data_IF_173577932900
#
_entry.id   IF_173577932900
#
_cell.length_a   1.000
_cell.length_b   1.000
_cell.length_c   1.000
_cell.angle_alpha   90.00
_cell.angle_beta   90.00
_cell.angle_gamma   90.00
#
_symmetry.space_group_name_H-M   'P 1'
#
loop_
_entity.id
_entity.type
_entity.pdbx_description
1 polymer ?
#
# COMPACT_ATOMS: atom_id res chain seq x y z
N UNK A 1 9.24 -5.39 -3.19
CA UNK A 1 9.96 -6.29 -3.91
C UNK A 1 8.68 -6.80 -5.26
N UNK A 2 9.19 -7.13 -6.27
CA UNK A 2 8.57 -7.99 -7.60
C UNK A 2 8.12 -9.06 -7.14
N UNK A 3 6.41 -8.91 -7.13
CA UNK A 3 6.05 -11.00 -6.42
C UNK A 3 6.33 -11.56 -7.85
N UNK A 4 6.60 -12.67 -7.71
CA UNK A 4 6.80 -14.07 -9.03
C UNK A 4 5.06 -14.54 -8.48
N UNK A 5 4.61 -15.09 -9.60
CA UNK A 5 3.50 -15.69 -10.04
C UNK A 5 2.84 -16.54 -8.87
N UNK A 6 4.11 -16.96 -8.02
CA UNK A 6 3.90 -18.39 -6.92
C UNK A 6 3.15 -17.92 -5.34
N UNK A 7 3.82 -16.45 -5.61
CA UNK A 7 3.43 -15.70 -4.21
C UNK A 7 2.16 -14.88 -3.80
N UNK A 8 1.34 -15.00 -4.74
CA UNK A 8 0.13 -13.97 -5.19
C UNK A 8 -0.83 -15.65 -5.00
N UNK A 9 -1.81 -15.48 -3.81
CA UNK A 9 -2.90 -15.94 -3.39
C UNK A 9 -4.39 -15.28 -3.93
N UNK A 10 -4.91 -15.55 -4.82
CA UNK A 10 -6.45 -14.78 -5.20
C UNK A 10 -7.12 -14.80 -3.51
N UNK A 11 -8.12 -13.97 -3.33
CA UNK A 11 -8.64 -13.79 -2.14
C UNK A 11 -10.27 -13.53 -2.59
N UNK A 12 -11.32 -14.45 -2.79
CA UNK A 12 -12.69 -13.72 -3.25
C UNK A 12 -12.78 -13.35 -4.46
N UNK A 13 -13.20 -12.59 -4.53
CA UNK A 13 -13.75 -12.11 -6.04
C UNK A 13 -12.82 -11.21 -6.79
N UNK A 14 -12.47 -10.30 -5.58
CA UNK A 14 -11.81 -9.33 -5.75
C UNK A 14 -10.25 -8.86 -4.62
N UNK A 15 -10.25 -9.58 -3.80
CA UNK A 15 -8.78 -9.35 -2.81
C UNK A 15 -8.10 -10.35 -3.56
N UNK A 16 -6.36 -10.20 -2.99
CA UNK A 16 -5.88 -10.96 -2.70
C UNK A 16 -4.32 -10.78 -1.96
N UNK A 17 -3.92 -12.14 -1.41
CA UNK A 17 -3.17 -12.41 -0.35
C UNK A 17 -1.68 -12.32 -0.80
N UNK A 18 -0.46 -11.95 -0.20
CA UNK A 18 0.65 -11.83 -0.56
C UNK A 18 1.08 -12.93 0.95
N UNK A 19 2.11 -14.29 0.60
CA UNK A 19 2.36 -15.44 1.32
C UNK A 19 4.04 -14.49 1.61
N UNK A 20 4.22 -14.12 2.96
CA UNK A 20 5.66 -13.78 3.34
C UNK A 20 5.56 -14.60 4.34
N UNK A 21 6.98 -15.22 3.86
CA UNK A 21 7.55 -16.76 4.79
C UNK A 21 6.37 -17.74 5.83
N UNK A 22 5.44 -17.97 4.79
CA UNK A 22 4.30 -18.35 5.60
C UNK A 22 3.40 -18.04 5.89
N UNK A 23 3.71 -16.40 6.16
CA UNK A 23 2.32 -15.58 7.07
C UNK A 23 1.60 -14.78 5.91
N UNK A 24 0.18 -15.05 5.72
CA UNK A 24 -0.41 -14.86 4.72
C UNK A 24 -1.07 -13.23 5.05
N UNK A 25 0.23 -11.83 4.22
CA UNK A 25 -0.92 -10.66 3.93
C UNK A 25 -1.38 -9.84 3.15
N UNK A 26 -2.39 -9.31 3.13
CA UNK A 26 -3.60 -8.71 2.79
C UNK A 26 -3.06 -7.70 1.15
N UNK A 27 -3.23 -7.75 0.40
CA UNK A 27 -2.66 -6.96 -0.60
C UNK A 27 -3.41 -5.92 -0.85
N UNK A 28 -3.11 -4.55 -0.83
CA UNK A 28 -4.00 -3.07 -1.10
C UNK A 28 -3.44 -2.68 -2.09
N UNK A 29 -4.06 -2.51 -3.33
CA UNK A 29 -3.66 -1.74 -4.77
C UNK A 29 -3.75 -0.59 -4.23
N UNK A 30 -3.07 0.27 -4.10
CA UNK A 30 -2.81 2.02 -4.04
C UNK A 30 -3.94 2.76 -4.98
N UNK A 31 -3.52 2.08 -5.92
CA UNK A 31 -4.24 2.95 -7.06
C UNK A 31 -5.54 2.91 -6.99
N UNK A 32 -6.60 1.98 -6.43
CA UNK A 32 -7.43 2.29 -6.13
C UNK A 32 -8.06 2.54 -5.15
N UNK A 33 -6.99 2.68 -4.19
CA UNK A 33 -7.35 3.49 -2.63
C UNK A 33 -7.17 5.24 -2.51
N UNK A 34 -6.18 4.99 -3.91
CA UNK A 34 -5.93 6.96 -3.94
C UNK A 34 -7.17 7.08 -5.01
N UNK A 35 -8.49 5.91 -5.60
CA UNK A 35 -8.73 6.52 -7.18
C UNK A 35 -8.08 7.17 -8.14
N UNK A 36 -7.02 6.22 -8.56
CA UNK A 36 -6.27 6.95 -9.75
C UNK A 36 -6.47 5.69 -10.58
N UNK A 37 -7.18 6.37 -11.91
CA UNK A 37 -7.50 5.68 -13.20
C UNK A 37 -6.05 5.33 -13.81
N UNK A 38 -6.46 4.62 -14.60
CA UNK A 38 -5.01 3.67 -15.37
C UNK A 38 -3.86 3.37 -14.66
N UNK A 39 -3.92 2.96 -13.53
CA UNK A 39 -2.75 2.11 -12.86
C UNK A 39 -2.39 0.66 -13.39
N UNK A 40 -1.31 0.76 -12.93
CA UNK A 40 -0.94 -0.95 -13.26
C UNK A 40 -1.35 -1.66 -12.02
N UNK A 41 -2.26 -2.85 -12.88
CA UNK A 41 -3.26 -3.76 -11.94
C UNK A 41 -2.77 -4.68 -12.28
N UNK A 42 -1.56 -5.15 -12.92
CA UNK A 42 -1.05 -6.84 -13.08
C UNK A 42 -0.48 -6.56 -12.25
N UNK A 43 -0.02 -7.81 -11.37
CA UNK A 43 0.51 -7.62 -10.19
C UNK A 43 2.22 -8.01 -10.70
N UNK A 44 2.25 -8.95 -11.75
CA UNK A 44 3.45 -9.09 -12.46
C UNK A 44 4.02 -8.20 -13.12
N UNK A 45 3.94 -6.58 -13.08
CA UNK A 45 4.58 -5.67 -13.48
C UNK A 45 4.49 -4.68 -12.68
N UNK A 46 4.08 -4.82 -11.30
CA UNK A 46 4.11 -3.51 -10.29
C UNK A 46 5.01 -4.32 -8.79
N UNK A 47 4.84 -3.59 -7.92
CA UNK A 47 5.74 -3.86 -6.81
C UNK A 47 4.87 -4.00 -5.78
N UNK A 48 5.51 -5.47 -4.71
CA UNK A 48 4.49 -4.86 -3.62
C UNK A 48 5.93 -4.71 -2.67
N UNK A 49 4.87 -3.45 -1.44
CA UNK A 49 5.67 -3.67 -0.37
C UNK A 49 5.29 -3.65 1.24
N UNK A 50 5.68 -4.30 1.63
CA UNK A 50 5.07 -4.89 2.79
C UNK A 50 5.08 -3.54 3.71
N UNK A 51 4.37 -2.79 4.39
CA UNK A 51 4.17 -1.85 5.54
C UNK A 51 3.27 -2.27 7.01
N UNK A 52 4.14 -2.07 7.73
CA UNK A 52 3.46 -2.40 9.34
C UNK A 52 2.85 -1.26 10.17
N UNK A 53 1.55 -1.30 10.33
CA UNK A 53 0.98 -0.27 11.79
C UNK A 53 -0.17 -0.73 12.41
N UNK A 54 -0.38 -0.01 12.70
CA UNK A 54 -1.26 -0.44 14.64
C UNK A 54 -1.98 -1.99 14.39
N UNK A 55 -2.73 -2.57 13.29
CA UNK A 55 -3.37 -2.63 12.92
C UNK A 55 -2.85 -3.94 12.24
N UNK A 56 -1.05 -4.26 12.09
CA UNK A 56 -1.01 -5.32 11.34
C UNK A 56 -0.40 -4.87 9.82
N UNK A 57 -0.23 -5.78 9.22
CA UNK A 57 0.79 -6.06 8.20
C UNK A 57 -0.06 -5.90 7.08
N UNK A 58 0.08 -4.73 5.76
CA UNK A 58 -0.53 -5.05 4.66
C UNK A 58 0.92 -5.34 3.19
N UNK A 59 0.66 -5.30 2.46
CA UNK A 59 1.49 -5.04 1.15
C UNK A 59 0.60 -4.47 0.22
N UNK A 60 1.33 -3.13 0.20
CA UNK A 60 0.85 -2.12 -1.39
C UNK A 60 1.13 -1.97 -2.18
N UNK A 61 0.77 -2.43 -3.65
CA UNK A 61 0.56 -2.84 -4.69
C UNK A 61 0.89 -1.22 -5.61
N UNK A 62 1.90 -1.02 -5.83
CA UNK A 62 2.33 -0.24 -6.71
C UNK A 62 2.99 -0.17 -7.60
N UNK A 63 3.24 1.01 -9.01
CA UNK A 63 3.78 0.92 -10.38
C UNK A 63 5.41 0.37 -10.10
N UNK A 64 6.22 1.77 -9.22
CA UNK A 64 7.31 1.36 -9.17
C UNK A 64 7.27 1.99 -8.36
N UNK A 65 8.81 1.48 -7.67
CA UNK A 65 9.68 2.58 -6.51
C UNK A 65 10.85 3.49 -7.22
N UNK A 66 10.87 4.78 -6.97
CA UNK A 66 11.30 5.38 -7.65
C UNK A 66 13.22 5.40 -7.26
N UNK A 67 12.98 5.49 -5.95
CA UNK A 67 14.15 5.73 -4.89
C UNK A 67 13.84 5.89 -3.58
N UNK A 68 14.69 5.61 -2.46
CA UNK A 68 14.67 6.27 -1.23
C UNK A 68 15.35 7.67 -0.92
N UNK A 69 14.58 8.61 -0.58
CA UNK A 69 14.70 10.16 -0.55
C UNK A 69 14.75 10.54 1.03
N UNK A 70 15.39 11.52 1.21
CA UNK A 70 15.62 12.10 2.88
C UNK A 70 14.42 13.31 1.68
N UNK A 71 13.23 13.56 2.69
CA UNK A 71 12.44 14.64 1.86
C UNK A 71 12.65 15.69 2.96
N UNK A 72 12.43 16.89 3.42
CA UNK A 72 11.44 17.72 3.99
C UNK A 72 10.47 17.83 4.35
N UNK A 73 9.59 17.21 5.38
CA UNK A 73 8.40 17.49 5.04
C UNK A 73 8.06 19.31 5.30
N UNK A 74 6.82 19.67 4.16
CA UNK A 74 6.64 20.71 4.41
C UNK A 74 5.24 20.61 5.49
N UNK A 75 4.66 21.35 5.78
CA UNK A 75 3.45 21.30 6.82
C UNK A 75 2.46 21.40 5.81
N UNK A 76 1.33 21.33 5.19
CA UNK A 76 0.25 21.58 4.08
C UNK A 76 -0.61 22.49 5.35
N UNK A 77 0.01 23.23 6.30
CA UNK A 77 -0.69 23.83 7.27
C UNK A 77 -1.49 25.09 6.49
N UNK A 78 -2.72 25.59 6.82
CA UNK A 78 -3.74 26.42 6.45
C UNK A 78 -4.86 25.99 5.63
N UNK A 79 -4.73 25.77 4.00
CA UNK A 79 -5.66 25.94 3.46
C UNK A 79 -5.85 24.14 2.87
N UNK A 80 -5.65 22.80 3.15
CA UNK A 80 -6.25 21.80 2.71
C UNK A 80 -6.90 21.02 3.53
N UNK A 81 -7.75 20.88 2.77
CA UNK A 81 -9.10 19.60 3.91
C UNK A 81 -8.02 18.07 3.74
N UNK A 82 -8.66 17.36 5.02
CA UNK A 82 -7.73 16.42 5.10
C UNK A 82 -8.70 15.34 4.59
N UNK A 83 -7.46 14.71 3.68
CA UNK A 83 -7.69 13.37 2.35
C UNK A 83 -7.35 12.17 3.17
N UNK A 84 -8.57 11.57 3.01
CA UNK A 84 -8.03 9.90 3.93
C UNK A 84 -7.45 9.21 3.37
N UNK A 85 -6.60 8.69 4.23
CA UNK A 85 -5.29 7.76 3.70
C UNK A 85 -3.76 8.73 3.93
N UNK A 86 -3.96 9.88 3.50
CA UNK A 86 -2.71 10.87 3.63
C UNK A 86 -2.61 11.58 5.22
N UNK A 87 -1.40 11.71 5.15
CA UNK A 87 -0.87 12.27 6.54
C UNK A 87 0.07 13.52 5.92
N UNK A 88 0.13 13.86 5.06
CA UNK A 88 0.52 14.74 4.62
C UNK A 88 1.46 14.88 2.98
N UNK A 89 1.86 16.22 2.30
CA UNK A 89 2.90 16.11 1.44
C UNK A 89 3.87 16.57 1.33
N UNK A 90 4.81 16.65 0.64
CA UNK A 90 5.87 17.41 0.27
C UNK A 90 6.37 18.18 -1.10
N UNK A 91 6.95 18.64 -1.44
CA UNK A 91 7.34 19.49 -2.71
C UNK A 91 8.77 18.88 -2.99
N UNK A 92 8.57 18.36 -4.01
CA UNK A 92 10.30 17.52 -4.22
C UNK A 92 11.17 18.61 -4.70
N UNK A 93 11.90 18.33 -5.25
CA UNK A 93 13.23 19.22 -5.62
C UNK A 93 13.10 19.52 -6.95
N UNK A 94 12.48 18.97 -7.87
CA UNK A 94 11.87 19.26 -9.54
C UNK A 94 10.41 19.75 -9.41
N UNK A 95 9.56 20.17 -8.11
CA UNK A 95 8.52 21.24 -7.85
C UNK A 95 7.34 19.88 -7.97
N UNK A 96 7.48 18.92 -8.10
CA UNK A 96 6.43 17.93 -8.15
C UNK A 96 6.08 17.72 -6.69
N UNK A 97 4.66 17.63 -6.44
CA UNK A 97 4.10 17.66 -4.99
C UNK A 97 4.08 15.67 -5.08
N UNK A 98 4.37 15.43 -3.74
CA UNK A 98 4.50 13.95 -2.98
C UNK A 98 3.33 13.52 -2.10
N UNK A 99 2.74 13.41 -1.98
CA UNK A 99 1.83 12.49 -1.00
C UNK A 99 2.40 11.69 0.31
N UNK A 100 2.40 12.03 1.63
CA UNK A 100 2.45 10.94 2.02
C UNK A 100 1.76 10.45 2.99
N UNK A 101 1.58 9.23 2.57
CA UNK A 101 0.38 7.82 3.11
C UNK A 101 0.36 7.48 4.63
N UNK A 102 -0.98 7.61 4.93
CA UNK A 102 -0.83 7.12 6.49
C UNK A 102 -1.04 5.30 6.53
N UNK A 103 -0.09 5.04 7.08
CA UNK A 103 -0.03 3.67 7.00
C UNK A 103 -1.19 3.00 8.31
N UNK A 104 -1.43 3.69 9.28
CA UNK A 104 -2.15 3.17 10.02
C UNK A 104 -3.55 2.63 9.41
N UNK A 105 -4.46 4.40 8.61
CA UNK A 105 -5.30 4.10 7.65
C UNK A 105 -5.25 3.16 7.07
N UNK A 106 -4.15 2.68 5.39
CA UNK A 106 -3.45 1.36 4.99
C UNK A 106 -4.30 0.29 5.70
N UNK A 107 -3.32 0.26 6.99
CA UNK A 107 -3.60 -1.20 7.95
C UNK A 107 -5.12 -1.61 8.38
N UNK A 108 -5.54 -0.57 8.55
CA UNK A 108 -7.41 -0.86 9.22
C UNK A 108 -8.16 -1.14 7.80
N UNK A 109 -7.90 -0.17 6.46
CA UNK A 109 -8.74 -0.82 5.43
C UNK A 109 -8.33 -1.84 5.13
N UNK A 110 -7.22 -2.39 5.12
CA UNK A 110 -6.35 -3.95 4.83
C UNK A 110 -7.14 -4.88 5.69
N UNK A 111 -7.67 -5.20 6.22
CA UNK A 111 -8.18 -6.41 7.35
C UNK A 111 -8.46 -7.48 6.44
N UNK A 112 -7.84 -8.70 6.62
CA UNK A 112 -8.68 -9.61 5.92
C UNK A 112 -9.27 -10.37 7.44
N UNK A 113 -10.31 -11.02 7.30
CA UNK A 113 -11.00 -11.72 8.37
C UNK A 113 -9.83 -12.90 9.31
N UNK A 114 -9.57 -12.54 10.54
CA UNK A 114 -8.32 -13.35 11.62
C UNK A 114 -8.49 -14.99 11.10
N UNK A 115 -9.72 -15.52 10.41
CA UNK A 115 -9.75 -17.20 10.43
C UNK A 115 -9.21 -17.46 9.46
N UNK A 116 -8.24 -16.74 8.65
CA UNK A 116 -7.50 -17.27 7.42
C UNK A 116 -5.98 -17.85 8.14
N UNK A 117 -5.83 -17.11 9.34
CA UNK A 117 -4.66 -17.63 10.26
C UNK A 117 -4.03 -18.33 10.82
N UNK A 118 -5.71 -19.47 10.67
CA UNK A 118 -5.88 -20.75 11.46
C UNK A 118 -5.82 -21.70 10.17
N UNK A 119 -5.86 -21.67 9.00
CA UNK A 119 -5.71 -22.76 7.80
C UNK A 119 -4.73 -22.96 7.46
N UNK A 120 -3.43 -22.59 7.99
CA UNK A 120 -1.95 -22.60 7.39
C UNK A 120 -1.20 -23.55 8.10
N UNK A 121 -1.54 -23.98 9.39
CA UNK A 121 -0.89 -24.76 9.67
C UNK A 121 -1.16 -26.51 9.92
#
# INVERSE_FOLDING_TARGET
>A
MRPTATILSRFGADGSLLDVRGAYVPVLPIADYLGIADAESDPANAVLIVVEGDQGQVALLVDTIHDQRQVVVKSLEANYQAIEGVAGATILGDGRVALILDVDALTARGRVNPAFRAEAA
#
